data_IF_009023329631
#
_entry.id   IF_009023329631
#
_cell.length_a   1.000
_cell.length_b   1.000
_cell.length_c   1.000
_cell.angle_alpha   90.00
_cell.angle_beta   90.00
_cell.angle_gamma   90.00
#
_symmetry.space_group_name_H-M   'P 1'
#
loop_
_entity.id
_entity.type
_entity.pdbx_description
1 polymer ?
#
# COMPACT_ATOMS: atom_id res chain seq x y z
N UNK A 1 11.34 1.73 21.86
CA UNK A 1 10.98 0.90 22.62
C UNK A 1 9.48 0.38 22.55
N UNK A 2 9.10 -0.48 23.14
CA UNK A 2 7.18 -0.82 23.21
C UNK A 2 7.19 -1.14 24.16
N UNK A 3 5.84 -0.28 25.04
CA UNK A 3 5.74 -0.59 26.41
C UNK A 3 4.83 -1.74 26.12
N UNK A 4 4.34 -2.34 26.14
CA UNK A 4 3.18 -3.65 26.71
C UNK A 4 2.28 -3.37 27.94
N UNK A 5 1.20 -2.67 27.79
CA UNK A 5 0.50 -3.11 29.28
C UNK A 5 -0.38 -3.88 29.60
N UNK A 6 -0.91 -4.45 31.27
CA UNK A 6 -1.55 -5.14 31.40
C UNK A 6 -3.11 -5.09 30.69
N UNK A 7 -3.46 -6.51 30.29
CA UNK A 7 -5.06 -6.60 30.31
C UNK A 7 -5.76 -5.66 31.60
N UNK A 8 -6.88 -4.78 30.66
CA UNK A 8 -7.42 -3.75 31.57
C UNK A 8 -6.81 -2.74 31.94
N UNK A 9 -5.56 -2.66 31.61
CA UNK A 9 -4.61 -1.25 32.12
C UNK A 9 -5.76 -0.01 32.28
N UNK A 10 -6.02 0.86 33.18
CA UNK A 10 -6.64 2.26 33.76
C UNK A 10 -5.91 3.27 32.61
N UNK A 11 -7.04 3.65 32.24
CA UNK A 11 -6.53 4.98 31.40
C UNK A 11 -5.56 5.85 32.03
N UNK A 12 -5.85 5.80 33.40
CA UNK A 12 -4.87 7.23 33.90
C UNK A 12 -3.17 6.40 34.26
N UNK A 13 -2.98 5.10 34.15
CA UNK A 13 -1.98 4.96 33.87
C UNK A 13 -1.35 4.48 32.87
N UNK A 14 -2.06 4.68 31.45
CA UNK A 14 -1.38 4.86 30.24
C UNK A 14 -1.27 6.39 29.76
N UNK A 15 -2.08 7.47 30.29
CA UNK A 15 -2.11 9.01 29.71
C UNK A 15 -1.05 9.37 31.20
N UNK A 16 -0.80 9.04 32.13
CA UNK A 16 0.54 8.89 33.17
C UNK A 16 1.86 8.09 32.29
N UNK A 17 1.77 7.48 31.76
CA UNK A 17 3.08 6.45 30.92
C UNK A 17 3.20 7.82 30.00
N UNK A 18 1.82 8.11 28.84
CA UNK A 18 2.74 9.28 28.11
C UNK A 18 3.07 10.28 28.22
N UNK A 19 2.35 10.77 29.46
CA UNK A 19 3.33 12.43 29.46
C UNK A 19 4.65 12.08 30.26
N UNK A 20 4.94 11.21 31.20
CA UNK A 20 6.31 10.60 31.49
C UNK A 20 7.03 11.08 29.94
N UNK A 21 6.32 10.16 28.68
CA UNK A 21 7.25 10.32 27.78
C UNK A 21 7.53 11.19 27.13
N UNK A 22 6.45 12.00 26.91
CA UNK A 22 6.77 13.05 26.32
C UNK A 22 7.46 14.23 27.16
N UNK A 23 7.48 14.55 28.34
CA UNK A 23 8.17 15.17 29.04
C UNK A 23 9.78 15.18 28.84
N UNK A 24 10.17 13.77 28.59
CA UNK A 24 11.39 13.73 28.18
C UNK A 24 11.61 13.74 26.63
N UNK A 25 10.93 14.25 26.15
CA UNK A 25 11.30 14.72 24.74
C UNK A 25 10.91 13.76 23.85
N UNK A 26 10.48 12.74 23.96
CA UNK A 26 10.00 11.58 22.81
C UNK A 26 8.66 11.86 22.35
N UNK A 27 8.35 11.05 21.49
CA UNK A 27 6.95 10.83 21.15
C UNK A 27 6.20 9.60 21.81
N UNK A 28 4.58 9.67 22.41
CA UNK A 28 3.99 8.55 22.76
C UNK A 28 2.62 8.12 21.79
N UNK A 29 2.73 7.15 21.01
CA UNK A 29 1.97 6.51 19.87
C UNK A 29 1.58 5.62 21.09
N UNK A 30 0.13 5.74 21.08
CA UNK A 30 -0.78 4.49 21.55
C UNK A 30 -1.73 3.74 21.47
N UNK A 31 -1.70 2.36 20.79
CA UNK A 31 -2.43 1.56 20.12
C UNK A 31 -3.36 0.60 21.36
N UNK A 32 -4.26 1.02 20.82
CA UNK A 32 -5.47 0.19 21.65
C UNK A 32 -6.35 -1.27 21.09
N UNK A 33 -5.86 -2.47 21.42
CA UNK A 33 -5.78 -3.92 20.87
C UNK A 33 -7.10 -3.72 22.02
N UNK A 34 -7.61 -5.57 21.48
CA UNK A 34 -8.86 -6.00 21.94
C UNK A 34 -8.35 -6.53 23.28
N UNK A 35 -7.30 -6.46 23.67
CA UNK A 35 -6.85 -7.82 24.66
C UNK A 35 -5.52 -7.04 25.57
N UNK A 36 -4.88 -5.84 24.96
CA UNK A 36 -4.05 -5.02 25.58
C UNK A 36 -3.58 -3.84 24.88
N UNK A 37 -3.56 -2.10 25.32
CA UNK A 37 -2.55 -1.60 25.18
C UNK A 37 -1.19 -1.33 25.09
N UNK A 38 -0.70 -0.81 23.75
CA UNK A 38 0.47 -0.85 23.52
C UNK A 38 1.34 0.69 23.53
N UNK A 39 2.50 0.97 24.16
CA UNK A 39 2.62 2.73 24.06
C UNK A 39 3.82 2.23 23.22
N UNK A 40 4.18 2.76 21.73
CA UNK A 40 5.19 3.02 21.11
C UNK A 40 5.90 4.23 21.33
N UNK A 41 7.43 3.97 22.09
CA UNK A 41 8.17 4.97 22.14
C UNK A 41 9.00 5.60 21.24
N UNK A 42 8.44 6.94 19.82
CA UNK A 42 9.48 6.84 19.19
C UNK A 42 10.27 8.55 19.86
N UNK A 43 11.74 8.35 19.18
CA UNK A 43 12.91 9.50 19.29
C UNK A 43 13.95 8.72 20.64
N UNK A 44 14.98 9.60 20.88
CA UNK A 44 15.95 8.69 21.63
C UNK A 44 16.14 8.71 23.28
N UNK A 45 16.08 6.89 23.21
CA UNK A 45 15.36 6.27 23.69
C UNK A 45 16.21 6.52 24.83
N UNK A 46 17.74 7.08 24.93
CA UNK A 46 18.57 6.77 26.19
C UNK A 46 17.79 8.16 27.12
N UNK A 47 17.21 9.08 27.29
CA UNK A 47 16.43 9.41 27.86
C UNK A 47 15.49 9.52 28.75
N UNK A 48 14.80 8.06 27.94
CA UNK A 48 13.82 7.38 29.20
C UNK A 48 14.98 5.82 30.02
N UNK A 49 16.38 5.77 30.07
CA UNK A 49 16.83 4.60 30.67
C UNK A 49 16.94 4.87 32.16
N UNK A 50 17.11 6.13 32.48
CA UNK A 50 16.52 6.29 34.12
C UNK A 50 15.29 6.27 34.55
N UNK A 51 14.37 5.89 33.84
CA UNK A 51 12.94 5.78 34.26
C UNK A 51 12.76 4.30 34.19
N UNK A 52 12.57 3.87 35.24
CA UNK A 52 12.18 2.37 35.85
C UNK A 52 10.77 2.22 35.37
N UNK A 53 10.46 2.28 33.83
CA UNK A 53 9.25 2.19 33.45
C UNK A 53 8.09 0.95 33.27
N UNK A 54 9.12 -0.54 34.03
CA UNK A 54 8.83 -1.79 34.21
C UNK A 54 8.21 -1.66 35.59
N UNK A 55 8.34 -1.16 36.12
CA UNK A 55 7.93 -0.78 37.98
C UNK A 55 6.53 -0.09 37.90
N UNK A 56 6.12 0.08 37.20
CA UNK A 56 4.27 0.81 36.42
C UNK A 56 3.34 -0.71 36.80
N UNK A 57 2.83 0.14 37.83
CA UNK A 57 2.06 -1.26 38.13
C UNK A 57 1.29 -1.64 37.16
N UNK A 58 0.86 -1.05 35.90
CA UNK A 58 -0.52 -1.46 34.51
C UNK A 58 0.83 -1.98 33.84
N UNK A 59 1.91 -1.79 33.88
CA UNK A 59 2.87 -1.93 32.97
C UNK A 59 3.43 -3.60 33.06
N UNK A 60 2.99 -4.60 31.42
CA UNK A 60 3.19 -5.91 31.86
C UNK A 60 4.81 -6.03 31.28
N UNK A 61 5.22 -5.32 30.11
CA UNK A 61 6.71 -5.75 30.22
C UNK A 61 7.58 -4.78 29.22
N UNK A 62 8.60 -4.55 28.84
CA UNK A 62 8.75 -3.51 27.75
C UNK A 62 9.95 -4.76 26.65
N UNK A 63 9.51 -4.15 25.55
CA UNK A 63 10.12 -5.00 24.42
C UNK A 63 11.30 -4.00 23.54
N UNK A 64 12.26 -4.04 23.74
CA UNK A 64 13.38 -3.40 23.03
C UNK A 64 12.95 -3.69 21.24
N UNK A 65 12.78 -2.57 20.30
CA UNK A 65 12.21 -2.29 19.26
C UNK A 65 13.75 -2.68 18.99
N UNK A 66 14.44 -3.67 17.98
CA UNK A 66 15.88 -3.84 17.34
C UNK A 66 15.52 -3.35 15.74
N UNK A 67 14.22 -3.39 15.46
CA UNK A 67 14.07 -2.80 14.08
C UNK A 67 13.97 -1.22 13.68
N UNK A 68 14.23 -0.36 13.07
CA UNK A 68 14.11 1.15 12.31
C UNK A 68 13.13 1.48 12.79
N UNK A 69 12.08 0.97 12.07
CA UNK A 69 10.79 1.03 11.66
C UNK A 69 10.01 0.75 13.04
N UNK A 70 8.55 1.82 13.68
CA UNK A 70 8.45 1.36 14.77
C UNK A 70 6.81 1.34 14.12
N UNK A 71 6.16 2.28 13.87
CA UNK A 71 4.87 2.76 13.87
C UNK A 71 4.17 1.33 12.59
N UNK A 72 4.95 0.98 11.44
CA UNK A 72 4.83 0.13 10.83
C UNK A 72 5.00 -1.24 11.43
N UNK A 73 5.83 -1.50 12.72
CA UNK A 73 6.11 -2.94 13.34
C UNK A 73 5.20 -3.54 13.86
N UNK A 74 4.65 -4.90 13.11
CA UNK A 74 3.72 -5.75 14.12
C UNK A 74 4.06 -5.50 15.58
N UNK A 75 5.20 -5.52 16.45
CA UNK A 75 4.94 -5.78 17.63
C UNK A 75 4.53 -4.36 17.96
N UNK A 76 4.57 -3.24 17.37
CA UNK A 76 3.50 -2.34 18.36
C UNK A 76 2.12 -2.10 17.71
N UNK A 77 2.18 -2.70 16.80
CA UNK A 77 0.20 -3.17 16.37
C UNK A 77 0.48 -4.72 15.92
N UNK A 78 -0.13 -5.49 16.85
CA UNK A 78 -0.46 -7.07 16.57
C UNK A 78 -0.91 -7.29 15.65
N UNK A 79 -2.62 -6.49 15.88
CA UNK A 79 -3.79 -6.76 15.11
C UNK A 79 -3.20 -6.00 13.56
N UNK A 80 -3.48 -7.14 12.34
CA UNK A 80 -3.66 -6.60 11.05
C UNK A 80 -4.27 -5.70 10.73
N UNK A 81 -3.44 -4.44 9.52
CA UNK A 81 -4.39 -3.35 9.66
C UNK A 81 -5.52 -3.53 8.42
N UNK A 82 -6.41 -2.91 8.61
CA UNK A 82 -7.49 -2.64 7.49
C UNK A 82 -7.69 -1.38 6.80
N UNK A 83 -7.36 -1.49 6.09
CA UNK A 83 -7.29 -0.13 5.01
C UNK A 83 -8.53 0.34 4.38
N UNK A 84 -9.43 1.55 4.13
CA UNK A 84 -10.49 1.62 3.65
C UNK A 84 -10.42 2.73 2.62
N UNK A 85 -10.57 2.52 1.30
CA UNK A 85 -10.64 3.25 0.18
C UNK A 85 -12.17 3.06 -0.48
N UNK A 86 -12.67 4.27 -0.18
CA UNK A 86 -14.34 4.61 -0.58
C UNK A 86 -15.03 3.61 0.29
N UNK A 87 -15.70 2.58 -0.25
CA UNK A 87 -16.38 1.50 -0.08
C UNK A 87 -15.79 -0.02 -0.17
N UNK A 88 -14.12 0.08 -0.32
CA UNK A 88 -13.90 -1.15 -0.52
C UNK A 88 -12.55 -0.94 0.70
N UNK A 89 -12.63 -2.41 1.54
CA UNK A 89 -11.40 -2.48 2.23
C UNK A 89 -10.16 -3.59 2.10
N UNK A 90 -9.00 -3.22 1.91
CA UNK A 90 -8.10 -3.74 1.69
C UNK A 90 -7.26 -4.02 2.77
N UNK A 91 -6.93 -5.59 3.13
CA UNK A 91 -6.63 -6.47 4.43
C UNK A 91 -7.75 -6.89 4.68
N UNK A 92 -7.82 -7.79 5.92
CA UNK A 92 -8.30 -8.97 6.12
C UNK A 92 -9.31 -9.73 5.23
N UNK A 93 -10.77 -10.46 5.15
CA UNK A 93 -11.23 -11.68 4.90
C UNK A 93 -10.98 -11.44 3.22
N UNK A 94 -10.76 -10.26 2.30
CA UNK A 94 -11.17 -10.12 1.26
C UNK A 94 -10.13 -10.14 0.63
N UNK A 95 -9.98 -10.77 -0.72
CA UNK A 95 -8.80 -10.54 -1.53
C UNK A 95 -9.24 -9.23 -2.82
N UNK A 96 -8.52 -7.97 -2.95
CA UNK A 96 -8.98 -7.10 -3.77
C UNK A 96 -8.09 -6.63 -4.74
N UNK A 97 -8.64 -6.43 -5.83
CA UNK A 97 -8.23 -7.02 -6.91
C UNK A 97 -8.72 -4.91 -8.16
N UNK A 98 -7.18 -4.33 -7.62
CA UNK A 98 -7.11 -2.66 -8.90
C UNK A 98 -6.72 -3.39 -10.23
N UNK A 99 -7.80 -2.90 -11.00
CA UNK A 99 -7.07 -2.85 -12.06
C UNK A 99 -7.38 -1.48 -12.71
N UNK A 100 -6.70 -1.43 -13.86
CA UNK A 100 -7.22 -0.42 -15.25
C UNK A 100 -5.74 0.09 -16.02
N UNK A 101 -5.46 1.06 -16.32
CA UNK A 101 -4.49 1.00 -17.60
C UNK A 101 -3.68 1.49 -17.28
N UNK A 102 -2.46 1.78 -17.20
CA UNK A 102 -1.07 1.75 -16.99
C UNK A 102 -1.11 3.63 -16.91
N UNK A 103 -1.73 4.30 -18.47
CA UNK A 103 -1.88 5.16 -18.68
C UNK A 103 -3.01 5.97 -18.62
N UNK A 104 -4.07 7.20 -18.22
CA UNK A 104 -5.32 7.89 -18.88
C UNK A 104 -4.76 8.17 -20.10
N UNK A 105 -5.58 7.81 -21.07
CA UNK A 105 -5.04 8.09 -22.14
C UNK A 105 -6.47 9.40 -23.17
N UNK A 106 -7.69 8.85 -23.05
CA UNK A 106 -8.82 9.29 -22.95
C UNK A 106 -9.91 9.50 -22.20
N UNK A 107 -10.49 9.97 -22.11
CA UNK A 107 -12.07 9.99 -21.21
C UNK A 107 -12.55 8.64 -21.90
N UNK A 108 -12.85 8.18 -23.08
CA UNK A 108 -13.71 7.22 -23.55
C UNK A 108 -12.89 5.95 -23.24
N UNK A 109 -11.76 5.95 -23.17
CA UNK A 109 -10.43 4.38 -23.08
C UNK A 109 -10.79 4.25 -21.56
N UNK A 110 -11.11 5.50 -20.75
CA UNK A 110 -10.89 5.20 -19.02
C UNK A 110 -12.32 4.51 -18.92
N UNK A 111 -13.52 5.48 -19.19
CA UNK A 111 -14.94 4.68 -19.27
C UNK A 111 -14.79 3.37 -19.47
N UNK A 112 -14.73 3.07 -20.87
CA UNK A 112 -14.48 1.49 -21.10
C UNK A 112 -13.56 0.50 -20.34
N UNK A 113 -12.68 0.86 -19.94
CA UNK A 113 -11.65 -0.74 -19.02
C UNK A 113 -12.58 -0.14 -17.63
N UNK A 114 -13.14 1.02 -17.21
CA UNK A 114 -13.93 1.07 -16.08
C UNK A 114 -15.11 0.44 -15.36
N UNK A 115 -16.26 0.28 -16.63
CA UNK A 115 -17.28 -0.85 -17.14
C UNK A 115 -16.98 -1.92 -16.97
N UNK A 116 -15.66 -2.47 -18.01
CA UNK A 116 -15.69 -3.97 -17.89
C UNK A 116 -14.76 -4.33 -16.87
N UNK A 117 -13.81 -3.86 -16.39
CA UNK A 117 -13.09 -4.20 -15.05
C UNK A 117 -13.83 -4.70 -13.94
N UNK A 118 -14.80 -3.80 -13.74
CA UNK A 118 -16.09 -3.78 -12.80
C UNK A 118 -17.13 -5.31 -13.11
N UNK A 119 -17.37 -5.29 -14.09
CA UNK A 119 -18.43 -6.40 -14.57
C UNK A 119 -17.52 -7.78 -14.48
N UNK A 120 -15.93 -7.73 -14.99
CA UNK A 120 -15.05 -8.57 -14.57
C UNK A 120 -14.48 -8.98 -13.20
N UNK A 121 -15.48 -8.04 -12.23
CA UNK A 121 -14.88 -8.02 -10.56
C UNK A 121 -13.98 -7.80 -9.88
N UNK A 122 -13.43 -6.39 -10.18
CA UNK A 122 -12.46 -5.88 -10.08
C UNK A 122 -13.29 -4.55 -8.55
N UNK A 123 -12.05 -4.00 -8.19
CA UNK A 123 -12.78 -3.45 -6.95
C UNK A 123 -12.84 -1.77 -6.92
N UNK A 124 -11.34 -1.68 -6.89
CA UNK A 124 -10.56 -0.31 -7.40
C UNK A 124 -10.56 0.10 -8.82
N UNK A 125 -10.28 1.02 -9.51
CA UNK A 125 -9.88 1.37 -10.78
C UNK A 125 -8.20 2.04 -10.49
N UNK A 126 -7.49 1.90 -11.40
CA UNK A 126 -5.95 2.69 -11.09
C UNK A 126 -5.71 3.03 -12.27
N UNK A 127 -5.45 4.21 -12.75
CA UNK A 127 -4.75 5.02 -13.31
C UNK A 127 -3.38 5.99 -13.70
N UNK A 128 -3.13 5.96 -14.33
CA UNK A 128 -2.06 7.25 -14.57
C UNK A 128 -2.04 8.23 -15.00
N UNK A 129 -2.68 9.51 -14.10
CA UNK A 129 -2.73 10.18 -14.82
C UNK A 129 -1.13 11.35 -15.44
N UNK A 130 -0.32 11.05 -14.13
CA UNK A 130 0.67 11.74 -13.69
C UNK A 130 1.82 10.21 -14.84
N UNK A 131 2.86 10.87 -15.68
CA UNK A 131 3.69 9.63 -15.77
C UNK A 131 5.10 9.91 -15.58
N UNK A 132 6.23 9.08 -14.85
CA UNK A 132 7.31 9.85 -14.40
C UNK A 132 7.75 8.77 -15.83
N UNK A 133 8.82 9.45 -16.64
CA UNK A 133 9.14 8.84 -17.80
C UNK A 133 10.59 8.68 -18.22
N UNK A 134 11.61 8.05 -18.41
CA UNK A 134 12.85 8.27 -18.75
C UNK A 134 12.91 9.02 -19.79
N UNK A 135 12.29 8.94 -20.73
CA UNK A 135 12.46 10.24 -21.83
C UNK A 135 11.45 10.81 -21.59
N UNK A 136 11.80 12.36 -21.94
CA UNK A 136 11.14 13.53 -21.99
C UNK A 136 9.99 13.74 -23.06
N UNK A 137 10.24 12.57 -24.62
CA UNK A 137 9.56 12.93 -25.60
C UNK A 137 8.41 11.15 -25.43
N UNK A 138 8.21 10.78 -24.03
CA UNK A 138 7.32 9.60 -23.67
C UNK A 138 5.80 10.64 -23.28
N UNK A 139 4.70 9.68 -23.80
CA UNK A 139 3.74 10.52 -22.86
C UNK A 139 3.82 10.81 -21.67
N UNK A 140 3.57 12.09 -21.24
CA UNK A 140 3.88 12.54 -19.89
C UNK A 140 2.51 12.28 -18.62
N UNK A 141 1.02 12.06 -19.81
CA UNK A 141 -0.09 12.12 -18.81
C UNK A 141 -0.92 12.99 -19.31
N UNK A 142 -2.32 13.07 -18.88
CA UNK A 142 -2.80 14.05 -18.67
C UNK A 142 -3.23 15.03 -18.14
N UNK A 143 -2.38 14.69 -16.52
CA UNK A 143 -2.30 15.50 -15.33
C UNK A 143 -3.61 15.66 -14.71
N UNK A 144 -4.19 16.78 -14.91
CA UNK A 144 -5.38 17.22 -13.91
C UNK A 144 -6.34 16.57 -15.17
N UNK A 145 -6.67 16.99 -15.97
CA UNK A 145 -7.38 16.19 -17.20
C UNK A 145 -7.79 14.76 -16.96
N UNK A 146 -6.68 14.27 -16.99
CA UNK A 146 -6.93 12.32 -16.50
C UNK A 146 -7.35 12.28 -15.13
N UNK A 147 -6.79 13.12 -13.88
CA UNK A 147 -7.68 13.17 -12.63
C UNK A 147 -9.23 13.50 -13.19
N UNK A 148 -9.67 14.59 -13.48
CA UNK A 148 -10.94 14.82 -13.99
C UNK A 148 -12.21 13.57 -14.64
N UNK A 149 -11.16 13.01 -15.35
CA UNK A 149 -11.75 11.24 -16.30
C UNK A 149 -12.02 10.19 -15.05
N UNK A 150 -11.29 9.95 -13.98
CA UNK A 150 -10.98 9.45 -13.11
C UNK A 150 -12.52 8.97 -12.43
N UNK A 151 -12.74 10.53 -11.64
CA UNK A 151 -13.45 11.19 -10.98
C UNK A 151 -14.82 10.78 -11.89
N UNK A 152 -15.12 11.01 -13.09
CA UNK A 152 -16.21 11.12 -13.88
C UNK A 152 -16.45 9.05 -14.04
N UNK A 153 -15.50 8.21 -14.21
CA UNK A 153 -15.34 6.83 -14.41
C UNK A 153 -15.75 6.19 -12.60
N UNK A 154 -15.09 6.82 -11.50
CA UNK A 154 -16.03 6.86 -10.41
C UNK A 154 -17.22 6.94 -10.30
N UNK A 155 -17.66 8.11 -10.55
CA UNK A 155 -18.90 8.73 -10.44
C UNK A 155 -20.04 7.71 -11.09
N UNK A 156 -19.43 7.47 -12.22
CA UNK A 156 -20.68 6.57 -13.52
C UNK A 156 -20.37 4.55 -12.60
N UNK A 157 -19.19 4.30 -12.64
CA UNK A 157 -18.89 3.07 -12.07
C UNK A 157 -19.42 2.48 -10.58
N UNK A 158 -18.71 3.55 -9.51
CA UNK A 158 -18.89 3.07 -8.42
C UNK A 158 -17.83 2.63 -7.67
N UNK A 159 -16.82 2.33 -8.68
CA UNK A 159 -15.52 1.71 -8.34
C UNK A 159 -14.55 3.40 -7.74
N UNK A 160 -13.91 3.31 -6.41
CA UNK A 160 -12.75 4.17 -5.71
C UNK A 160 -11.52 3.63 -7.33
N UNK A 161 -11.21 5.33 -7.02
CA UNK A 161 -10.11 5.58 -7.72
C UNK A 161 -8.86 5.79 -7.60
N UNK A 162 -7.65 4.93 -7.90
CA UNK A 162 -6.42 5.35 -6.90
C UNK A 162 -5.47 5.87 -8.07
N UNK A 163 -4.17 7.06 -8.03
CA UNK A 163 -3.72 7.60 -8.83
C UNK A 163 -2.47 7.54 -8.14
N UNK A 164 -1.10 7.93 -9.20
CA UNK A 164 0.23 7.68 -8.87
C UNK A 164 0.33 9.39 -8.78
N UNK A 165 0.90 9.71 -7.83
CA UNK A 165 1.29 11.32 -7.48
C UNK A 165 3.20 11.02 -7.19
N UNK A 166 3.60 12.23 -8.35
CA UNK A 166 5.11 12.26 -8.55
C UNK A 166 5.43 13.70 -7.98
N UNK A 167 4.72 14.67 -7.35
CA UNK A 167 5.05 16.11 -7.18
C UNK A 167 4.10 16.48 -5.84
N UNK A 168 4.67 17.16 -5.21
CA UNK A 168 3.46 18.06 -4.26
C UNK A 168 2.87 18.39 -4.74
N UNK A 169 2.80 19.21 -6.16
CA UNK A 169 1.66 19.73 -6.79
C UNK A 169 0.72 19.29 -6.97
N UNK A 170 1.17 17.71 -7.83
CA UNK A 170 0.38 16.41 -7.93
C UNK A 170 -0.33 15.94 -7.05
N UNK A 171 0.11 15.95 -5.80
CA UNK A 171 -0.87 15.67 -4.41
C UNK A 171 -1.91 16.93 -4.34
N UNK A 172 -2.06 17.82 -4.45
CA UNK A 172 -2.22 19.02 -3.69
C UNK A 172 -3.89 18.97 -4.86
N UNK A 173 -3.35 18.67 -5.78
CA UNK A 173 -4.59 17.88 -7.06
C UNK A 173 -5.42 17.08 -6.81
N UNK A 174 -4.57 16.06 -6.88
CA UNK A 174 -4.95 14.60 -6.90
C UNK A 174 -6.00 14.82 -5.42
N UNK A 175 -5.77 14.63 -4.44
CA UNK A 175 -6.61 14.76 -3.33
C UNK A 175 -8.54 15.33 -3.45
N UNK A 176 -8.32 16.12 -4.29
CA UNK A 176 -9.86 16.74 -5.06
C UNK A 176 -10.68 15.53 -5.55
N UNK A 177 -9.95 14.69 -6.30
CA UNK A 177 -10.37 13.29 -7.31
C UNK A 177 -10.51 11.99 -7.49
N UNK A 178 -9.33 11.76 -6.33
CA UNK A 178 -9.34 10.25 -6.18
C UNK A 178 -9.46 9.85 -4.43
N UNK A 179 -9.57 8.34 -4.56
CA UNK A 179 -9.81 8.06 -3.14
C UNK A 179 -8.62 7.73 -2.56
N UNK A 180 -7.27 7.01 -2.81
CA UNK A 180 -6.25 6.98 -2.45
C UNK A 180 -5.30 7.49 -3.15
N UNK A 181 -4.29 7.61 -2.74
CA UNK A 181 -2.78 7.97 -3.85
C UNK A 181 -1.69 6.87 -3.74
N UNK A 182 -1.11 7.06 -5.18
CA UNK A 182 0.03 5.83 -5.26
C UNK A 182 1.08 6.47 -5.38
N UNK A 183 2.52 5.90 -4.74
CA UNK A 183 3.97 6.41 -4.81
C UNK A 183 4.34 5.41 -5.24
N UNK A 184 4.65 5.77 -6.65
CA UNK A 184 5.47 4.90 -6.75
C UNK A 184 6.92 4.09 -6.93
N UNK A 185 7.12 3.20 -7.34
CA UNK A 185 8.95 2.89 -7.38
C UNK A 185 9.56 3.71 -7.37
N UNK A 186 9.87 4.48 -7.98
CA UNK A 186 10.97 5.78 -8.08
C UNK A 186 10.85 6.44 -6.99
N UNK A 187 9.95 7.15 -6.45
CA UNK A 187 9.93 7.49 -5.19
C UNK A 187 9.47 7.40 -3.99
N UNK A 188 9.90 6.00 -3.43
CA UNK A 188 9.98 5.19 -2.48
C UNK A 188 10.65 6.35 -1.32
N UNK A 189 11.87 6.57 -1.70
CA UNK A 189 12.94 7.20 -0.97
C UNK A 189 12.44 8.27 -1.00
N UNK A 190 11.87 9.18 -1.44
CA UNK A 190 11.46 10.80 -1.76
C UNK A 190 10.68 10.75 -0.49
N UNK A 191 11.18 10.92 0.82
CA UNK A 191 10.81 11.03 2.01
C UNK A 191 9.92 12.26 2.08
N UNK A 192 10.15 13.15 0.94
CA UNK A 192 9.44 14.36 1.48
C UNK A 192 8.29 14.70 1.02
N UNK A 193 8.10 13.65 -0.51
CA UNK A 193 6.91 13.40 -1.15
C UNK A 193 6.14 12.74 0.05
N UNK A 194 6.36 11.48 0.53
CA UNK A 194 5.96 10.54 1.75
C UNK A 194 5.41 11.17 2.84
N UNK A 195 6.24 12.20 3.38
CA UNK A 195 5.33 12.97 4.41
C UNK A 195 4.42 14.02 3.69
N UNK A 196 4.25 14.77 2.70
CA UNK A 196 3.20 15.24 2.21
C UNK A 196 2.06 14.64 1.92
N UNK A 197 2.21 12.52 1.48
CA UNK A 197 1.37 12.18 1.14
C UNK A 197 1.03 11.80 2.14
N UNK A 198 1.55 11.63 3.23
CA UNK A 198 0.85 11.28 4.74
C UNK A 198 0.00 12.70 5.33
N UNK A 199 0.47 13.82 5.20
CA UNK A 199 -0.50 15.13 5.16
C UNK A 199 -1.90 14.95 4.63
N UNK A 200 -2.01 14.51 3.20
CA UNK A 200 -3.02 14.51 3.06
C UNK A 200 -4.13 13.68 3.53
N UNK A 201 -4.54 12.87 4.39
CA UNK A 201 -5.36 11.98 5.01
C UNK A 201 -5.52 10.83 4.32
N UNK A 202 -5.73 11.01 2.88
CA UNK A 202 -6.14 10.09 1.96
C UNK A 202 -5.48 8.83 2.38
N UNK A 203 -5.36 7.54 2.19
CA UNK A 203 -4.76 6.26 2.01
C UNK A 203 -3.84 5.86 1.14
N UNK A 204 -2.80 5.84 1.56
CA UNK A 204 -1.67 5.33 0.26
C UNK A 204 -0.76 4.21 0.07
N UNK A 205 -0.89 3.75 -1.23
CA UNK A 205 -0.19 2.88 -1.20
C UNK A 205 1.25 3.17 -1.92
N UNK A 206 2.12 2.39 -1.58
CA UNK A 206 3.70 2.58 -1.47
C UNK A 206 4.16 1.19 -2.01
N UNK A 207 5.05 1.46 -3.50
CA UNK A 207 5.26 0.27 -4.45
C UNK A 207 6.98 0.18 -3.35
N UNK A 208 6.93 -0.91 -3.51
CA UNK A 208 8.62 -1.04 -3.09
C UNK A 208 9.62 -0.66 -4.49
N UNK A 209 10.64 -0.32 -4.27
CA UNK A 209 11.52 0.73 -4.79
C UNK A 209 12.39 -0.59 -5.27
N UNK A 210 13.07 -0.60 -6.26
CA UNK A 210 13.43 -1.39 -7.64
C UNK A 210 14.49 -2.17 -6.60
N UNK A 211 15.52 -1.53 -5.85
CA UNK A 211 16.49 -2.40 -5.37
C UNK A 211 16.57 -1.96 -3.91
N UNK A 212 15.50 -1.78 -3.59
CA UNK A 212 15.08 -1.62 -2.07
C UNK A 212 14.87 -3.35 -0.94
N UNK A 213 15.89 -3.10 -0.04
CA UNK A 213 15.11 -4.02 1.15
C UNK A 213 13.76 -4.24 1.54
N UNK A 214 13.53 -5.16 2.47
CA UNK A 214 11.91 -5.39 3.05
C UNK A 214 12.37 -3.71 4.23
N UNK A 215 13.46 -3.96 5.13
CA UNK A 215 13.69 -3.11 5.90
C UNK A 215 13.47 -1.26 5.21
N UNK A 216 14.18 -0.94 4.40
CA UNK A 216 13.91 0.60 3.58
C UNK A 216 12.24 0.77 3.28
N UNK A 217 11.93 -0.44 2.76
CA UNK A 217 10.13 -0.59 2.56
C UNK A 217 9.29 0.08 3.80
N UNK A 218 9.77 -0.45 4.84
CA UNK A 218 8.59 -0.47 5.97
C UNK A 218 9.45 0.78 6.55
N UNK A 219 11.18 1.30 6.84
CA UNK A 219 11.39 2.31 7.13
C UNK A 219 10.44 3.91 5.91
N UNK A 220 10.33 3.39 4.74
CA UNK A 220 9.67 4.59 3.78
C UNK A 220 8.20 4.67 4.48
N UNK A 221 7.33 3.37 4.65
CA UNK A 221 6.27 3.69 4.91
C UNK A 221 5.84 4.23 6.24
N UNK A 222 7.01 4.37 7.60
CA UNK A 222 7.48 4.61 8.65
C UNK A 222 7.07 6.51 8.49
N UNK A 223 7.65 6.64 7.15
CA UNK A 223 7.11 8.28 7.05
C UNK A 223 6.25 8.91 6.68
N UNK A 224 5.15 8.36 5.89
CA UNK A 224 3.69 8.35 5.75
C UNK A 224 2.88 8.12 7.28
N UNK A 225 3.13 7.52 7.94
CA UNK A 225 1.82 6.97 9.19
C UNK A 225 2.70 8.24 10.55
N UNK A 226 4.30 8.68 10.34
CA UNK A 226 4.65 9.62 11.51
C UNK A 226 3.90 11.09 11.25
N UNK A 227 3.48 11.26 10.14
CA UNK A 227 2.48 12.34 9.46
C UNK A 227 0.87 11.90 9.77
N UNK A 228 0.86 11.35 10.77
CA UNK A 228 -0.29 10.72 11.41
C UNK A 228 -1.38 9.73 10.54
N UNK A 229 -0.95 9.94 8.84
CA UNK A 229 -1.97 8.85 8.23
C UNK A 229 -1.20 7.20 8.35
N UNK A 230 -2.24 6.45 9.33
CA UNK A 230 -2.14 4.61 9.55
C UNK A 230 -2.40 4.47 7.65
N UNK A 231 -2.91 4.66 7.46
CA UNK A 231 -3.63 3.98 5.94
C UNK A 231 -2.86 3.95 5.13
N UNK A 232 -1.65 2.62 5.02
CA UNK A 232 -0.55 2.72 4.15
C UNK A 232 -1.25 1.17 3.78
N UNK A 233 -1.11 0.63 2.33
CA UNK A 233 -0.97 -0.51 1.71
C UNK A 233 0.20 -0.76 1.08
N UNK A 234 1.03 -1.61 1.09
CA UNK A 234 2.18 -1.90 0.78
C UNK A 234 2.32 -2.30 -0.68
N UNK A 235 2.98 -2.70 -1.89
CA UNK A 235 2.54 -3.22 -2.63
C UNK A 235 4.18 -3.72 -3.46
N UNK A 236 4.19 -5.12 -3.49
CA UNK A 236 5.50 -5.52 -4.37
C UNK A 236 5.54 -5.66 -5.87
N UNK A 237 6.42 -5.03 -6.26
CA UNK A 237 5.84 -4.98 -7.86
C UNK A 237 7.53 -5.54 -8.70
N UNK A 238 8.19 -6.07 -8.15
CA UNK A 238 9.24 -6.72 -8.37
C UNK A 238 10.55 -5.90 -8.01
N UNK A 239 11.78 -6.39 -8.32
CA UNK A 239 13.11 -6.03 -7.78
C UNK A 239 13.64 -6.70 -8.81
N UNK A 240 15.19 -5.03 -9.27
CA UNK A 240 16.26 -5.62 -10.17
C UNK A 240 17.04 -7.00 -9.49
N UNK A 241 17.34 -7.50 -10.21
CA UNK A 241 18.58 -8.66 -9.89
C UNK A 241 19.16 -8.50 -10.87
N UNK A 242 20.22 -10.06 -10.60
CA UNK A 242 21.18 -10.08 -11.57
C UNK A 242 20.20 -10.93 -13.18
N UNK A 243 19.23 -11.15 -13.04
CA UNK A 243 18.36 -12.02 -13.88
C UNK A 243 18.16 -11.05 -15.46
N UNK A 244 17.68 -11.54 -16.02
CA UNK A 244 17.17 -10.62 -17.70
C UNK A 244 16.24 -10.82 -18.39
N UNK A 245 15.79 -12.41 -18.22
CA UNK A 245 14.43 -12.73 -18.60
C UNK A 245 13.38 -11.70 -18.33
N UNK A 246 13.27 -11.68 -17.31
CA UNK A 246 11.93 -10.54 -17.37
C UNK A 246 12.63 -9.38 -16.91
N UNK A 247 11.78 -8.14 -17.24
CA UNK A 247 12.10 -6.96 -16.61
C UNK A 247 12.57 -6.45 -15.06
N UNK A 248 11.72 -7.10 -14.36
CA UNK A 248 12.39 -7.22 -12.41
C UNK A 248 11.79 -9.16 -12.41
N UNK A 249 12.77 -9.13 -10.96
CA UNK A 249 12.30 -10.36 -10.52
C UNK A 249 11.07 -10.59 -9.64
N UNK A 250 9.95 -11.04 -9.83
CA UNK A 250 9.14 -10.71 -8.61
C UNK A 250 9.55 -11.36 -6.91
N UNK A 251 9.51 -10.12 -5.99
CA UNK A 251 9.95 -11.33 -4.68
C UNK A 251 8.59 -11.61 -4.00
N UNK A 252 8.17 -13.15 -4.32
CA UNK A 252 7.09 -13.21 -3.93
C UNK A 252 7.32 -13.46 -2.25
N UNK A 253 8.58 -13.92 -1.67
CA UNK A 253 8.85 -14.20 -0.65
C UNK A 253 8.37 -12.81 0.12
N UNK A 254 8.37 -11.83 -0.05
CA UNK A 254 8.22 -10.78 0.56
C UNK A 254 6.80 -10.53 1.15
N UNK A 255 6.27 -11.37 0.62
CA UNK A 255 4.54 -11.41 0.97
C UNK A 255 4.42 -12.40 3.03
N UNK A 256 4.89 -13.06 2.64
CA UNK A 256 5.24 -13.72 4.33
C UNK A 256 5.89 -12.93 5.36
N UNK A 257 7.17 -12.54 4.28
CA UNK A 257 8.00 -11.70 5.45
C UNK A 257 7.40 -10.48 5.82
N UNK A 258 6.66 -9.28 5.23
CA UNK A 258 5.70 -8.49 5.58
C UNK A 258 4.62 -8.76 6.14
N UNK A 259 4.23 -9.82 6.01
CA UNK A 259 3.13 -9.76 7.28
C UNK A 259 3.75 -10.53 8.57
N UNK A 260 4.86 -10.84 8.74
CA UNK A 260 5.57 -11.36 9.95
C UNK A 260 6.08 -10.26 10.70
N UNK A 261 6.97 -9.18 9.80
CA UNK A 261 7.22 -7.85 10.17
C UNK A 261 6.76 -6.81 10.68
N UNK A 262 5.36 -6.73 9.99
CA UNK A 262 4.12 -5.42 10.07
C UNK A 262 2.88 -5.95 9.74
N UNK A 263 1.91 -5.03 10.07
CA UNK A 263 0.44 -5.08 10.89
C UNK A 263 0.12 -4.61 8.82
N UNK A 264 1.02 -3.74 8.30
CA UNK A 264 0.16 -3.46 7.26
C UNK A 264 0.06 -3.77 6.02
N UNK A 265 -1.09 -4.11 5.57
CA UNK A 265 -2.00 -5.30 4.09
C UNK A 265 -0.97 -4.72 3.03
N UNK A 266 -0.46 -5.86 2.20
CA UNK A 266 0.56 -5.95 1.14
C UNK A 266 -0.34 -6.79 -0.03
N UNK A 267 -0.42 -6.10 -1.13
CA UNK A 267 -0.26 -6.15 -2.71
C UNK A 267 0.27 -6.92 -3.20
N UNK A 268 -0.10 -7.07 -4.45
CA UNK A 268 1.00 -7.77 -5.62
C UNK A 268 0.74 -7.12 -6.52
N UNK A 269 2.04 -6.64 -7.56
CA UNK A 269 1.76 -5.91 -8.99
C UNK A 269 2.55 -7.09 -9.79
N UNK A 270 1.67 -7.87 -10.03
CA UNK A 270 2.55 -9.00 -11.51
C UNK A 270 2.61 -8.34 -12.69
N UNK A 271 2.35 -7.17 -13.21
CA UNK A 271 1.88 -6.65 -14.66
C UNK A 271 3.63 -5.95 -14.33
N UNK A 272 3.47 -4.99 -13.77
CA UNK A 272 4.71 -4.11 -13.69
C UNK A 272 5.67 -5.01 -13.13
N UNK A 273 5.71 -6.00 -12.47
CA UNK A 273 6.94 -7.07 -12.07
C UNK A 273 8.25 -7.51 -13.36
N UNK A 274 7.15 -8.57 -14.06
CA UNK A 274 7.90 -9.17 -15.11
C UNK A 274 7.99 -8.28 -16.15
N UNK A 275 6.88 -7.08 -16.38
CA UNK A 275 6.61 -6.34 -18.00
C UNK A 275 6.38 -7.38 -19.54
N UNK A 276 5.72 -9.02 -18.77
CA UNK A 276 5.30 -9.80 -19.52
C UNK A 276 4.04 -10.18 -19.96
N UNK A 277 3.12 -10.29 -20.12
CA UNK A 277 1.76 -10.64 -20.50
C UNK A 277 1.02 -11.89 -20.20
N UNK A 278 1.95 -12.75 -20.65
CA UNK A 278 1.63 -14.31 -20.43
C UNK A 278 2.32 -14.84 -18.87
N UNK A 279 3.13 -13.91 -18.16
CA UNK A 279 3.31 -14.27 -16.62
C UNK A 279 2.33 -13.55 -15.95
N UNK A 280 1.63 -12.42 -16.25
CA UNK A 280 0.89 -11.90 -14.83
C UNK A 280 -0.14 -13.00 -14.61
N UNK A 281 -0.80 -13.93 -15.02
CA UNK A 281 -1.62 -15.08 -14.54
C UNK A 281 -1.32 -15.74 -13.56
N UNK A 282 -0.01 -16.59 -13.97
CA UNK A 282 0.30 -17.50 -13.15
C UNK A 282 0.74 -16.58 -11.85
N UNK A 283 1.43 -15.58 -11.99
CA UNK A 283 2.38 -14.87 -10.76
C UNK A 283 1.26 -14.28 -9.78
N UNK A 284 -0.14 -13.89 -10.68
CA UNK A 284 -1.33 -13.59 -9.90
C UNK A 284 -1.63 -14.58 -8.76
N UNK A 285 -1.71 -15.57 -9.31
CA UNK A 285 -2.62 -17.10 -8.64
C UNK A 285 -1.08 -16.82 -7.55
N UNK A 286 0.06 -17.84 -7.73
CA UNK A 286 1.24 -17.14 -6.59
C UNK A 286 1.20 -16.35 -5.40
N UNK A 287 0.64 -14.89 -5.87
CA UNK A 287 0.60 -14.41 -5.40
C UNK A 287 -0.87 -14.49 -4.19
N UNK A 288 -1.93 -15.11 -4.63
CA UNK A 288 -2.95 -15.42 -3.86
C UNK A 288 -2.17 -16.65 -3.10
N UNK A 289 -2.11 -17.49 -3.62
CA UNK A 289 -1.54 -18.56 -2.43
C UNK A 289 -0.39 -18.06 -1.70
N UNK A 290 0.43 -17.30 -1.19
CA UNK A 290 1.02 -16.77 -0.42
C UNK A 290 0.68 -15.48 0.62
N UNK A 291 -0.63 -15.64 0.56
CA UNK A 291 -1.40 -15.05 1.15
C UNK A 291 -1.39 -13.45 1.00
N UNK A 292 -1.54 -13.03 -0.10
CA UNK A 292 -1.61 -11.39 -0.31
C UNK A 292 -2.63 -11.04 -0.37
N UNK A 293 -2.99 -9.56 0.20
CA UNK A 293 -4.10 -9.16 0.25
C UNK A 293 -4.98 -8.71 -0.68
N UNK A 294 -4.16 -8.28 -1.70
CA UNK A 294 -4.96 -7.64 -3.01
C UNK A 294 -3.69 -7.96 -3.90
N UNK A 295 -4.37 -7.54 -5.47
CA UNK A 295 -3.62 -7.43 -6.91
C UNK A 295 -3.90 -6.33 -7.38
N UNK A 296 -2.65 -5.77 -8.25
CA UNK A 296 -2.90 -4.88 -8.82
C UNK A 296 -2.79 -5.40 -10.54
N UNK A 297 -3.30 -5.03 -11.30
CA UNK A 297 -3.67 -5.87 -12.49
C UNK A 297 -3.50 -4.45 -14.03
N UNK A 298 -2.96 -4.78 -15.00
CA UNK A 298 -3.06 -3.46 -15.81
C UNK A 298 -4.11 -4.50 -16.80
N UNK A 299 -5.06 -3.86 -17.56
CA UNK A 299 -5.90 -3.85 -18.11
C UNK A 299 -6.15 -2.47 -19.38
N UNK A 300 -6.15 -3.04 -20.66
CA UNK A 300 -6.52 -1.80 -21.70
C UNK A 300 -7.38 -2.52 -22.94
N UNK A 301 -8.09 -1.75 -23.58
CA UNK A 301 -8.99 -2.32 -24.39
C UNK A 301 -8.04 -2.99 -25.78
N UNK A 302 -7.03 -2.27 -26.19
CA UNK A 302 -6.01 -2.86 -26.92
C UNK A 302 -5.09 -2.50 -26.64
N UNK A 303 -4.02 -3.39 -25.80
CA UNK A 303 -2.66 -3.02 -25.92
C UNK A 303 -1.42 -2.72 -26.70
N UNK A 304 -1.43 -3.13 -28.02
CA UNK A 304 -1.08 -2.99 -28.86
C UNK A 304 -0.49 -1.51 -29.42
N UNK A 305 -2.09 -0.55 -29.15
CA UNK A 305 -1.39 1.02 -29.12
C UNK A 305 -1.65 1.86 -27.85
N UNK A 306 -1.36 1.25 -26.70
CA UNK A 306 -1.07 1.51 -25.49
C UNK A 306 0.00 2.58 -25.99
N UNK A 307 -0.02 3.80 -24.98
CA UNK A 307 1.18 4.86 -24.97
C UNK A 307 1.84 4.71 -23.80
N UNK A 308 1.23 3.59 -22.94
CA UNK A 308 1.91 3.13 -21.66
C UNK A 308 2.31 1.47 -21.40
N UNK A 309 3.35 0.92 -21.45
CA UNK A 309 3.11 -0.54 -20.51
C UNK A 309 2.36 -1.45 -21.75
N UNK A 310 2.01 -1.47 -22.67
CA UNK A 310 1.37 -2.15 -23.41
C UNK A 310 1.24 -3.70 -23.49
N UNK A 311 3.18 -3.96 -23.52
CA UNK A 311 3.48 -5.28 -23.55
C UNK A 311 2.56 -6.16 -22.05
N UNK A 312 2.77 -5.93 -20.79
CA UNK A 312 2.26 -6.11 -20.19
C UNK A 312 0.43 -6.19 -19.18
N UNK A 313 0.00 -5.21 -20.25
CA UNK A 313 -1.64 -5.19 -20.10
C UNK A 313 -2.75 -6.05 -20.73
N UNK A 314 -3.03 -6.92 -19.68
CA UNK A 314 -3.82 -7.90 -20.16
C UNK A 314 -5.16 -6.61 -20.82
N UNK A 315 -5.36 -7.58 -22.18
CA UNK A 315 -6.92 -7.38 -22.59
C UNK A 315 -8.22 -7.55 -21.70
N UNK A 316 -9.20 -7.35 -22.19
CA UNK A 316 -10.58 -7.38 -21.53
C UNK A 316 -11.08 -8.70 -21.18
N UNK A 317 -11.08 -9.55 -22.00
CA UNK A 317 -11.20 -10.97 -21.80
C UNK A 317 -10.23 -11.80 -21.17
N UNK A 318 -8.92 -11.57 -21.24
CA UNK A 318 -8.03 -12.04 -20.46
C UNK A 318 -7.86 -11.57 -19.20
N UNK A 319 -8.71 -10.74 -18.85
CA UNK A 319 -8.73 -9.71 -17.51
C UNK A 319 -10.00 -10.96 -16.74
N UNK A 320 -11.03 -10.73 -17.33
CA UNK A 320 -12.18 -11.28 -16.72
C UNK A 320 -11.79 -13.35 -16.96
N UNK A 321 -11.20 -13.65 -18.14
CA UNK A 321 -10.79 -15.24 -17.20
C UNK A 321 -9.39 -15.41 -16.29
N UNK A 322 -8.69 -14.40 -16.03
CA UNK A 322 -7.85 -14.46 -14.63
C UNK A 322 -8.85 -14.10 -13.42
N UNK A 323 -9.95 -13.10 -13.39
CA UNK A 323 -10.84 -13.22 -12.34
C UNK A 323 -11.40 -14.40 -11.95
N UNK A 324 -11.99 -15.07 -13.11
CA UNK A 324 -12.49 -16.46 -12.43
C UNK A 324 -12.15 -17.77 -12.38
N UNK A 325 -10.83 -17.46 -12.82
CA UNK A 325 -9.34 -18.75 -12.60
C UNK A 325 -9.04 -18.08 -11.29
N UNK A 326 -9.38 -16.89 -10.69
CA UNK A 326 -8.52 -16.76 -9.48
C UNK A 326 -9.57 -17.22 -7.69
N UNK A 327 -10.85 -17.09 -8.28
CA UNK A 327 -11.63 -17.28 -7.43
C UNK A 327 -11.17 -18.93 -6.70
N UNK A 328 -11.19 -19.95 -7.16
CA UNK A 328 -11.28 -21.25 -6.52
C UNK A 328 -9.49 -20.98 -5.78
N UNK A 329 -8.42 -20.50 -5.91
CA UNK A 329 -7.79 -20.02 -5.17
C UNK A 329 -7.61 -19.35 -4.15
N UNK A 330 -8.82 -18.08 -4.05
CA UNK A 330 -8.91 -17.24 -2.88
C UNK A 330 -10.13 -18.26 -1.87
N UNK A 331 -10.84 -19.11 -2.66
CA UNK A 331 -11.63 -19.60 -1.71
C UNK A 331 -10.97 -20.52 -0.81
N UNK A 332 -9.38 -21.31 -1.56
CA UNK A 332 -8.99 -21.97 -0.81
C UNK A 332 -8.17 -21.72 0.18
N UNK A 333 -7.73 -20.27 -0.24
CA UNK A 333 -7.00 -19.59 0.50
C UNK A 333 -7.94 -18.93 2.41
N UNK A 334 -9.31 -19.13 2.22
CA UNK A 334 -10.27 -18.89 2.93
C UNK A 334 -10.71 -17.73 2.79
N UNK A 335 -10.15 -17.25 1.95
CA UNK A 335 -10.79 -15.77 1.38
C UNK A 335 -11.96 -15.34 0.38
N UNK A 336 -12.38 -14.19 0.46
CA UNK A 336 -13.65 -13.77 -0.66
C UNK A 336 -13.04 -12.81 -1.49
N UNK A 337 -13.23 -13.12 -2.75
CA UNK A 337 -13.13 -11.91 -3.96
C UNK A 337 -14.55 -11.08 -3.79
#
# INVERSE_FOLDING_TARGET
MIIVMKPMAKAESIERIKKLIEEKGCDAHISAGKEVTIIGVVGDKSKLLDQNLEIFEDVDKIVSVTESYKLANKKFHPEPSKVRVGNVTIGGDSLVIMSGPCAVESKEQLLAIAHAIKKAGAQILRGGAYKPRTSPYAFQGLEEEGLRYMKEAREETGLPVICEVTSLSAIETAVKYVDMLQIGARNMQNFYLLKEAGKSGLPVLLKRGLAATIDEWLNASEYIISEGNPNVVLCERGIRTFETATRNTLDISAVPVIKEKSHLPIIVDPSHATGVRAYVKPLAKAAVAVGADGLMIETHPNPAIALSDGPQSLTFEQFEALTKELRPFVELMGKTL
#
